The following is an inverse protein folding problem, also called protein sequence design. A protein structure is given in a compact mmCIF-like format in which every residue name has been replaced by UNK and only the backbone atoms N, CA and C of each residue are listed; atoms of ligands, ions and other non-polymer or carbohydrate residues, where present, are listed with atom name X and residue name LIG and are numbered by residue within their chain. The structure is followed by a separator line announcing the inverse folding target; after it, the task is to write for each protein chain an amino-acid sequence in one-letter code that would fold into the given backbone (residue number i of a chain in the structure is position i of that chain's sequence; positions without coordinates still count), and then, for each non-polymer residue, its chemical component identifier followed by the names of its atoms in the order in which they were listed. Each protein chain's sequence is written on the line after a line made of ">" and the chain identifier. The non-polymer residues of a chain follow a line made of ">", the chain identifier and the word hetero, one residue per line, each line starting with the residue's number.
data_IF_838956705570
#
_entry.id   IF_838956705570
#
_cell.length_a   1.000
_cell.length_b   1.000
_cell.length_c   1.000
_cell.angle_alpha   90.00
_cell.angle_beta   90.00
_cell.angle_gamma   90.00
#
_symmetry.space_group_name_H-M   'P 1'
#
loop_
_entity.id
_entity.type
_entity.pdbx_description
1 polymer ?
#
# COMPACT_ATOMS: atom_id res chain seq x y z
N UNK A 1 -5.46 -28.74 -3.78
CA UNK A 1 -4.74 -27.85 -3.52
C UNK A 1 -4.52 -26.81 -2.99
N UNK A 2 -5.63 -26.08 -3.30
CA UNK A 2 -6.11 -24.66 -3.56
C UNK A 2 -6.89 -24.78 -2.43
N UNK A 3 -7.17 -25.73 -1.78
CA UNK A 3 -7.73 -25.62 -0.19
C UNK A 3 -7.16 -25.24 0.68
N UNK A 4 -5.39 -25.62 1.04
CA UNK A 4 -4.53 -25.30 1.27
C UNK A 4 -4.05 -24.15 2.36
N UNK A 5 -4.35 -23.20 1.01
CA UNK A 5 -3.75 -21.84 0.94
C UNK A 5 -4.53 -21.15 1.65
N UNK A 6 -5.88 -21.06 1.70
CA UNK A 6 -6.99 -20.46 2.54
C UNK A 6 -6.88 -20.75 4.15
N UNK A 7 -6.50 -21.73 4.05
CA UNK A 7 -6.37 -22.06 5.40
C UNK A 7 -5.32 -22.00 6.63
N UNK A 8 -4.50 -21.29 5.67
CA UNK A 8 -2.96 -21.18 5.90
C UNK A 8 -3.11 -19.32 6.66
N UNK A 9 -3.94 -18.42 5.14
CA UNK A 9 -3.92 -16.95 5.79
C UNK A 9 -5.33 -16.99 7.17
N UNK A 10 -6.13 -18.00 8.03
CA UNK A 10 -6.62 -17.70 9.09
C UNK A 10 -6.11 -17.74 10.36
N UNK A 11 -4.81 -18.37 10.07
CA UNK A 11 -4.00 -19.08 11.89
C UNK A 11 -3.03 -17.87 12.22
N UNK A 12 -2.60 -16.40 11.33
CA UNK A 12 -1.64 -15.80 12.08
C UNK A 12 -2.11 -14.88 13.56
N UNK A 13 -1.46 -15.93 14.35
CA UNK A 13 -1.23 -15.15 15.68
C UNK A 13 -0.63 -13.79 15.51
N UNK A 14 -0.02 -13.83 16.91
CA UNK A 14 0.67 -12.26 17.48
C UNK A 14 2.33 -12.49 17.50
N UNK A 15 2.85 -13.43 17.17
CA UNK A 15 4.62 -13.80 17.50
C UNK A 15 5.00 -14.58 16.99
N UNK A 16 5.94 -14.40 16.00
CA UNK A 16 7.03 -15.58 15.24
C UNK A 16 6.98 -16.72 15.93
N UNK A 17 7.34 -16.90 17.20
CA UNK A 17 7.08 -18.17 17.52
C UNK A 17 5.83 -18.82 18.01
N UNK A 18 4.85 -17.99 18.69
CA UNK A 18 3.48 -18.55 18.47
C UNK A 18 2.90 -19.10 16.70
N UNK A 19 3.22 -18.08 15.99
CA UNK A 19 3.07 -18.68 14.29
C UNK A 19 3.46 -19.89 14.49
N UNK A 20 4.37 -19.52 14.09
CA UNK A 20 5.58 -21.30 13.92
C UNK A 20 5.09 -22.66 15.01
N UNK A 21 5.18 -21.95 15.91
CA UNK A 21 4.35 -23.81 16.78
C UNK A 21 2.71 -23.84 16.53
N UNK A 22 2.00 -22.94 16.21
CA UNK A 22 0.58 -23.31 15.50
C UNK A 22 0.52 -23.82 14.39
N UNK A 23 1.26 -23.77 13.44
CA UNK A 23 1.39 -24.23 12.01
C UNK A 23 2.08 -25.27 12.29
N UNK A 24 3.13 -25.90 12.83
CA UNK A 24 4.03 -27.14 13.17
C UNK A 24 2.81 -28.25 13.30
N UNK A 25 2.03 -27.44 14.59
CA UNK A 25 0.74 -28.29 15.17
C UNK A 25 -0.37 -28.51 14.64
N UNK A 26 -0.79 -27.87 13.93
CA UNK A 26 -1.61 -28.30 12.45
C UNK A 26 -1.13 -28.84 11.79
N UNK A 27 -0.24 -28.30 11.14
CA UNK A 27 0.50 -29.29 9.98
C UNK A 27 0.51 -30.93 10.43
N UNK A 28 1.35 -30.79 11.88
CA UNK A 28 0.73 -32.53 12.47
C UNK A 28 -0.30 -33.29 12.31
N UNK A 29 -1.27 -32.32 12.73
CA UNK A 29 -2.47 -33.27 13.12
C UNK A 29 -3.22 -32.65 12.17
N UNK A 30 -2.85 -32.68 10.58
CA UNK A 30 -3.95 -32.81 9.64
C UNK A 30 -2.90 -33.14 8.69
N UNK A 31 -1.85 -33.83 9.33
CA UNK A 31 -0.80 -34.43 7.90
C UNK A 31 -0.65 -33.42 6.59
N UNK A 32 -0.65 -32.24 7.09
CA UNK A 32 -0.17 -31.12 5.93
C UNK A 32 1.53 -31.27 6.06
N UNK A 33 1.68 -31.26 4.59
CA UNK A 33 3.27 -31.12 4.40
C UNK A 33 3.65 -29.33 4.08
N UNK A 34 3.88 -28.65 4.74
CA UNK A 34 4.48 -27.33 4.13
C UNK A 34 5.50 -27.28 3.49
N UNK A 35 5.12 -26.22 2.19
CA UNK A 35 6.19 -26.35 1.10
C UNK A 35 7.33 -25.42 1.57
N UNK A 36 8.67 -26.24 1.52
CA UNK A 36 9.89 -25.22 2.02
C UNK A 36 10.64 -24.90 0.60
N UNK A 37 10.12 -25.31 -0.35
CA UNK A 37 10.89 -25.10 -1.97
C UNK A 37 9.66 -23.94 -2.26
N UNK A 38 9.90 -23.41 -3.28
CA UNK A 38 9.78 -22.30 -4.46
C UNK A 38 8.73 -23.89 -5.39
N UNK A 39 7.93 -24.10 -5.91
CA UNK A 39 7.56 -24.11 -7.00
C UNK A 39 7.69 -23.92 -8.75
N UNK A 40 8.12 -22.59 -8.62
CA UNK A 40 8.55 -21.82 -9.79
C UNK A 40 10.17 -22.30 -10.06
N UNK A 41 11.00 -21.93 -8.95
CA UNK A 41 12.42 -22.06 -8.99
C UNK A 41 13.41 -22.77 -8.33
N UNK A 42 12.63 -23.71 -7.27
CA UNK A 42 13.15 -24.23 -6.41
C UNK A 42 14.12 -24.06 -5.13
N UNK A 43 13.93 -22.44 -5.37
CA UNK A 43 14.77 -21.80 -4.23
C UNK A 43 13.98 -21.87 -2.74
N UNK A 44 14.26 -21.55 -1.68
CA UNK A 44 13.65 -22.05 -0.32
C UNK A 44 12.28 -20.98 -0.24
N UNK A 45 11.56 -20.84 0.40
CA UNK A 45 10.36 -20.64 0.70
C UNK A 45 10.78 -20.12 1.95
N UNK A 46 10.45 -18.58 2.16
CA UNK A 46 10.60 -17.93 3.65
C UNK A 46 9.02 -17.71 4.10
N UNK A 47 8.63 -17.29 5.29
CA UNK A 47 7.89 -16.65 6.16
C UNK A 47 7.66 -15.28 6.04
N UNK A 48 6.68 -14.83 5.34
CA UNK A 48 6.75 -12.70 5.57
C UNK A 48 6.77 -12.42 6.90
N UNK A 49 7.17 -11.23 7.86
CA UNK A 49 7.67 -11.04 8.93
C UNK A 49 5.66 -10.58 9.55
N UNK A 50 4.71 -10.68 8.62
CA UNK A 50 3.32 -10.56 9.41
C UNK A 50 3.18 -12.10 9.55
N UNK A 51 3.64 -13.20 9.24
CA UNK A 51 3.25 -15.29 9.01
C UNK A 51 2.39 -14.86 8.12
N UNK A 52 1.86 -14.22 7.34
CA UNK A 52 0.84 -14.27 6.86
C UNK A 52 1.05 -15.30 5.45
N UNK A 53 2.33 -14.93 5.27
CA UNK A 53 2.37 -15.68 3.05
C UNK A 53 4.14 -16.32 3.26
N UNK A 54 4.00 -17.13 2.58
CA UNK A 54 5.05 -17.55 1.98
C UNK A 54 5.42 -17.04 0.53
N UNK A 55 6.76 -16.25 0.74
CA UNK A 55 7.57 -16.20 -0.38
C UNK A 55 8.48 -16.86 -0.66
N UNK A 56 9.03 -16.78 -2.11
CA UNK A 56 9.86 -17.10 -2.45
C UNK A 56 11.74 -16.47 -2.08
N UNK A 57 12.48 -16.92 -1.36
CA UNK A 57 13.86 -16.12 -1.58
C UNK A 57 14.78 -15.65 -2.51
N UNK A 58 14.48 -16.45 -3.90
CA UNK A 58 15.33 -15.92 -4.80
C UNK A 58 14.24 -14.45 -5.50
N UNK A 59 14.85 -13.32 -5.14
CA UNK A 59 14.63 -12.10 -5.68
C UNK A 59 13.88 -11.89 -7.03
N UNK A 60 14.85 -13.06 -8.08
CA UNK A 60 14.68 -13.19 -9.74
C UNK A 60 13.35 -14.07 -10.08
N UNK A 61 13.15 -14.33 -8.94
CA UNK A 61 11.75 -15.68 -9.41
C UNK A 61 10.68 -15.17 -9.89
N UNK A 62 10.10 -15.81 -11.06
CA UNK A 62 8.90 -15.55 -12.04
C UNK A 62 7.87 -15.04 -11.11
N UNK A 63 7.32 -15.85 -9.56
CA UNK A 63 6.99 -15.34 -8.69
C UNK A 63 6.80 -14.11 -8.30
N UNK A 64 7.96 -13.88 -7.85
CA UNK A 64 8.41 -12.36 -6.91
C UNK A 64 7.84 -10.95 -8.26
N UNK A 65 8.53 -11.53 -9.18
CA UNK A 65 7.87 -10.97 -10.73
C UNK A 65 6.18 -10.74 -10.56
N UNK A 66 5.74 -11.81 -10.68
CA UNK A 66 4.35 -11.60 -10.53
C UNK A 66 3.83 -11.14 -9.61
N UNK A 67 4.43 -11.20 -8.41
CA UNK A 67 3.57 -10.26 -6.85
C UNK A 67 3.96 -8.65 -7.19
N UNK A 68 5.00 -8.51 -8.00
CA UNK A 68 5.18 -6.93 -7.62
C UNK A 68 4.45 -5.84 -8.61
N UNK A 69 4.21 -7.27 -10.11
CA UNK A 69 3.44 -6.49 -11.08
C UNK A 69 1.42 -6.03 -10.77
N UNK A 70 1.43 -7.18 -9.90
CA UNK A 70 0.16 -7.78 -9.29
C UNK A 70 0.04 -6.81 -7.96
N UNK A 71 0.74 -6.19 -6.90
CA UNK A 71 0.60 -5.19 -6.07
C UNK A 71 0.75 -3.59 -6.68
N UNK A 72 1.65 -3.55 -7.27
CA UNK A 72 1.49 -2.62 -8.40
C UNK A 72 -0.04 -2.06 -8.93
N UNK A 73 -0.38 -3.09 -10.01
CA UNK A 73 -1.68 -2.65 -10.40
C UNK A 73 -3.30 -2.82 -9.57
N UNK A 74 -3.00 -3.64 -8.18
CA UNK A 74 -3.77 -3.81 -7.13
C UNK A 74 -3.76 -2.24 -6.37
N UNK A 75 -2.80 -1.71 -6.01
CA UNK A 75 -2.67 -0.48 -5.50
C UNK A 75 -2.72 1.06 -6.51
N UNK A 76 -2.76 0.87 -7.84
CA UNK A 76 -3.10 2.11 -8.45
C UNK A 76 -4.45 1.82 -9.42
N UNK A 77 -5.27 0.86 -8.11
CA UNK A 77 -6.86 0.05 -9.52
C UNK A 77 -6.94 -0.04 -10.77
N UNK A 78 -5.74 -0.58 -11.36
CA UNK A 78 -5.43 -0.87 -12.74
C UNK A 78 -5.97 -2.35 -13.14
N UNK A 79 -7.43 -2.18 -13.76
CA UNK A 79 -7.66 -3.18 -14.10
C UNK A 79 -7.22 -3.90 -15.42
N UNK A 80 -7.42 -5.23 -15.81
CA UNK A 80 -7.48 -6.32 -16.91
C UNK A 80 -6.29 -6.93 -16.81
N UNK A 81 -5.18 -6.76 -15.38
CA UNK A 81 -4.02 -6.94 -15.06
C UNK A 81 -4.05 -8.29 -13.80
N UNK A 82 -5.14 -9.17 -13.81
CA UNK A 82 -5.18 -10.54 -12.78
C UNK A 82 -4.09 -11.09 -12.91
N UNK A 83 -3.80 -12.24 -12.27
CA UNK A 83 -3.04 -12.87 -12.05
C UNK A 83 -2.23 -14.33 -13.12
N UNK A 84 -3.96 -14.62 -13.40
CA UNK A 84 -3.18 -15.46 -15.18
C UNK A 84 -2.79 -14.51 -16.03
N UNK A 85 -3.75 -13.55 -16.45
CA UNK A 85 -2.95 -12.33 -17.45
C UNK A 85 -1.42 -11.89 -17.14
N UNK A 86 -1.04 -11.54 -16.26
CA UNK A 86 0.35 -11.14 -15.47
C UNK A 86 0.78 -12.40 -15.81
N UNK A 87 0.92 -13.52 -15.65
CA UNK A 87 1.41 -14.93 -16.09
C UNK A 87 1.89 -15.26 -17.32
N UNK A 88 0.59 -15.22 -17.92
CA UNK A 88 0.52 -15.24 -19.69
C UNK A 88 1.37 -14.08 -20.06
N UNK A 89 1.65 -12.54 -19.55
CA UNK A 89 2.30 -12.12 -19.98
C UNK A 89 3.85 -12.21 -19.80
N UNK A 90 4.39 -12.53 -18.85
CA UNK A 90 5.60 -13.05 -18.37
C UNK A 90 6.02 -14.13 -19.01
N UNK A 91 5.27 -15.10 -19.20
CA UNK A 91 5.89 -16.03 -20.15
C UNK A 91 6.00 -15.98 -21.62
N UNK A 92 5.09 -15.07 -22.17
CA UNK A 92 5.38 -14.77 -23.65
C UNK A 92 6.59 -13.00 -23.75
N UNK A 93 7.23 -13.19 -22.45
CA UNK A 93 7.84 -11.97 -22.78
C UNK A 93 7.46 -10.37 -22.69
N UNK A 94 6.65 -9.97 -22.51
CA UNK A 94 5.73 -8.75 -22.78
C UNK A 94 6.53 -8.00 -21.80
N UNK A 95 6.38 -8.45 -20.26
CA UNK A 95 6.98 -7.56 -19.69
C UNK A 95 7.63 -8.46 -18.30
N UNK A 96 8.45 -8.32 -17.93
CA UNK A 96 8.75 -8.25 -16.14
C UNK A 96 9.06 -7.57 -15.03
N UNK A 97 9.36 -5.94 -14.99
CA UNK A 97 9.20 -5.33 -14.48
C UNK A 97 8.18 -4.08 -14.10
N UNK A 98 7.69 -3.73 -13.13
CA UNK A 98 6.88 -1.96 -13.65
C UNK A 98 7.21 -1.51 -14.51
N UNK A 99 8.05 -0.94 -14.55
CA UNK A 99 8.23 -0.05 -15.96
C UNK A 99 8.03 -0.57 -17.38
N UNK A 100 8.66 -1.93 -17.53
CA UNK A 100 7.91 -2.62 -18.47
C UNK A 100 6.74 -2.59 -19.23
N UNK A 101 5.57 -2.50 -18.36
CA UNK A 101 4.13 -2.17 -18.03
C UNK A 101 3.88 -1.04 -19.19
N UNK A 102 4.30 0.12 -19.20
CA UNK A 102 4.38 1.25 -19.74
C UNK A 102 5.24 1.44 -21.06
N UNK A 103 5.90 0.54 -21.74
CA UNK A 103 6.10 0.09 -22.43
C UNK A 103 5.90 -0.69 -23.64
N UNK A 104 4.89 -1.72 -22.96
CA UNK A 104 3.92 -2.64 -23.85
C UNK A 104 3.76 -2.95 -25.48
N UNK A 105 4.09 -3.19 -26.45
CA UNK A 105 3.87 -3.10 -27.92
C UNK A 105 2.53 -4.12 -27.49
N UNK A 106 1.19 -3.12 -27.53
CA UNK A 106 -0.16 -3.98 -27.65
C UNK A 106 -0.28 -4.63 -29.08
N UNK A 107 0.61 -4.26 -29.86
CA UNK A 107 0.33 -4.86 -31.67
C UNK A 107 0.17 -6.79 -30.95
N UNK A 108 1.82 -7.11 -30.30
CA UNK A 108 2.10 -8.06 -29.70
C UNK A 108 1.34 -9.13 -28.88
N UNK A 109 0.69 -8.33 -28.00
CA UNK A 109 -0.63 -9.23 -27.58
C UNK A 109 -1.68 -9.23 -27.91
N UNK A 110 -2.09 -8.18 -28.66
CA UNK A 110 -3.47 -8.38 -29.74
C UNK A 110 -2.86 -9.93 -30.73
N UNK A 111 -1.84 -10.45 -30.75
CA UNK A 111 -1.32 -11.30 -31.64
C UNK A 111 -1.52 -12.76 -30.70
N UNK A 112 -1.54 -12.74 -29.26
CA UNK A 112 -1.35 -13.81 -28.77
C UNK A 112 -2.52 -14.97 -28.49
N UNK A 113 -2.66 -16.02 -28.24
CA UNK A 113 -3.67 -16.89 -27.97
C UNK A 113 -4.79 -16.45 -26.77
N UNK A 114 -5.88 -16.58 -26.55
CA UNK A 114 -6.78 -16.00 -25.69
C UNK A 114 -6.60 -14.39 -25.36
N UNK A 115 -5.99 -13.55 -26.37
CA UNK A 115 -6.51 -12.02 -26.37
C UNK A 115 -6.66 -11.33 -27.77
N UNK A 116 -6.94 -10.70 -27.97
CA UNK A 116 -7.57 -9.58 -29.59
C UNK A 116 -7.11 -8.13 -29.00
N UNK A 117 -7.78 -7.02 -30.08
CA UNK A 117 -7.58 -5.98 -30.35
C UNK A 117 -8.62 -5.60 -29.45
N UNK A 118 -9.10 -5.71 -28.90
CA UNK A 118 -10.02 -5.36 -28.28
C UNK A 118 -10.11 -5.50 -26.67
N UNK A 119 -9.24 -6.77 -26.43
CA UNK A 119 -8.22 -6.70 -24.79
C UNK A 119 -7.34 -6.00 -25.02
N UNK A 120 -6.21 -6.18 -25.75
CA UNK A 120 -5.46 -5.24 -25.83
C UNK A 120 -5.38 -3.60 -26.00
N UNK A 121 -6.38 -3.18 -26.36
CA UNK A 121 -7.15 -1.80 -26.24
C UNK A 121 -7.47 -1.27 -24.63
N UNK A 122 -8.37 -2.33 -24.35
CA UNK A 122 -8.79 -2.58 -22.78
C UNK A 122 -7.35 -2.00 -22.18
N UNK A 123 -6.83 -2.72 -22.36
CA UNK A 123 -5.39 -2.78 -21.33
C UNK A 123 -5.14 -1.49 -21.41
N UNK A 124 -4.62 -0.84 -22.58
CA UNK A 124 -4.08 -0.13 -22.75
C UNK A 124 -4.70 1.10 -21.95
N UNK A 125 -5.87 1.11 -22.35
CA UNK A 125 -7.04 2.42 -22.16
C UNK A 125 -6.64 2.46 -20.37
N UNK A 126 -6.77 1.41 -19.27
CA UNK A 126 -6.64 1.40 -18.34
C UNK A 126 -5.02 1.58 -17.24
N UNK A 127 -4.02 0.92 -18.50
CA UNK A 127 -2.97 1.76 -18.01
C UNK A 127 -2.32 3.51 -18.48
N UNK A 128 -3.16 3.84 -19.33
CA UNK A 128 -3.62 5.47 -19.47
C UNK A 128 -3.92 5.89 -18.30
N UNK A 129 -5.43 5.82 -18.24
CA UNK A 129 -6.30 6.60 -16.80
C UNK A 129 -5.74 6.25 -15.34
N UNK A 130 -4.18 5.43 -15.20
CA UNK A 130 -3.87 5.41 -13.90
C UNK A 130 -2.49 5.32 -13.97
N UNK A 131 -2.62 7.10 -14.27
CA UNK A 131 -0.83 7.43 -14.55
C UNK A 131 -0.26 8.66 -13.64
N UNK A 132 -1.23 8.66 -12.27
CA UNK A 132 -0.55 9.55 -11.09
C UNK A 132 -1.31 8.12 -10.04
N UNK A 133 -0.30 8.78 -9.04
CA UNK A 133 -0.25 8.25 -7.46
C UNK A 133 0.36 9.07 -6.43
N UNK A 134 -0.33 8.95 -5.61
CA UNK A 134 0.46 9.31 -4.46
C UNK A 134 1.67 8.58 -4.04
N UNK A 135 2.47 9.81 -3.53
CA UNK A 135 3.91 9.13 -3.03
C UNK A 135 4.11 7.83 -2.07
N UNK A 136 3.00 7.56 -1.52
CA UNK A 136 2.30 6.13 -0.61
C UNK A 136 2.46 5.27 -1.76
N UNK A 137 1.23 5.61 -2.54
CA UNK A 137 0.91 4.58 -3.03
C UNK A 137 2.36 4.39 -4.10
N UNK A 138 2.81 4.76 -4.59
CA UNK A 138 3.95 4.49 -5.74
C UNK A 138 4.60 4.18 -5.27
N UNK A 139 5.53 4.22 -3.91
CA UNK A 139 6.58 3.53 -3.16
C UNK A 139 5.71 2.15 -2.56
N UNK A 140 4.74 1.55 -1.93
CA UNK A 140 4.17 0.56 -1.69
C UNK A 140 3.67 -0.20 -2.63
N UNK A 141 3.45 0.29 -3.94
CA UNK A 141 3.18 -0.59 -5.34
C UNK A 141 4.17 -1.55 -5.79
N UNK A 142 5.63 -1.11 -5.40
CA UNK A 142 7.00 -1.77 -5.37
C UNK A 142 7.00 -3.36 -4.80
N UNK A 143 6.11 -3.30 -3.37
CA UNK A 143 5.80 -4.51 -2.89
C UNK A 143 6.78 -4.45 -2.10
N UNK A 144 7.86 -3.93 -1.53
CA UNK A 144 8.72 -3.52 -0.54
C UNK A 144 8.17 -4.35 1.05
N UNK A 145 9.25 -5.92 1.62
CA UNK A 145 8.59 -6.40 2.38
C UNK A 145 8.10 -5.94 3.59
N UNK A 146 6.67 -6.10 4.10
CA UNK A 146 6.54 -5.43 5.54
C UNK A 146 6.43 -4.21 4.96
N UNK A 147 6.65 -3.00 3.62
CA UNK A 147 6.47 -1.70 3.91
C UNK A 147 4.92 -1.43 3.11
N UNK A 148 4.23 -1.90 3.57
CA UNK A 148 2.75 -1.43 2.91
C UNK A 148 2.67 0.18 2.87
N UNK A 149 1.67 0.60 2.46
CA UNK A 149 1.10 2.01 2.26
C UNK A 149 0.82 3.27 3.44
N UNK A 150 0.35 2.21 4.39
CA UNK A 150 -0.03 3.18 5.49
C UNK A 150 1.49 2.94 6.43
N UNK A 151 2.97 2.16 6.32
CA UNK A 151 4.21 2.50 6.77
C UNK A 151 4.26 3.89 5.96
N UNK A 152 4.29 3.61 4.58
CA UNK A 152 5.41 4.73 3.92
C UNK A 152 4.42 6.20 4.02
N UNK A 153 2.85 6.15 4.17
CA UNK A 153 2.15 7.35 4.61
C UNK A 153 2.66 7.50 6.07
N UNK A 154 2.94 7.11 6.96
CA UNK A 154 3.23 7.44 7.98
C UNK A 154 4.71 8.23 8.09
N UNK A 155 5.36 7.41 7.24
CA UNK A 155 7.13 8.11 7.54
C UNK A 155 6.76 9.29 6.69
N UNK A 156 6.27 9.16 5.91
CA UNK A 156 5.68 10.68 5.14
C UNK A 156 5.39 11.75 6.20
N UNK A 157 4.29 11.52 6.73
CA UNK A 157 3.55 11.89 7.86
C UNK A 157 4.83 12.58 8.87
N UNK A 158 5.22 11.51 10.00
CA UNK A 158 5.98 11.81 10.51
C UNK A 158 7.33 12.13 10.48
N UNK A 159 8.00 11.72 8.77
CA UNK A 159 9.93 12.76 8.95
C UNK A 159 9.39 13.53 7.88
N UNK A 160 8.33 14.21 7.26
CA UNK A 160 8.30 14.83 6.48
C UNK A 160 8.73 14.92 4.85
N UNK A 161 8.63 13.33 4.56
CA UNK A 161 9.71 13.15 3.34
C UNK A 161 8.21 13.00 2.41
N UNK A 162 8.49 14.20 1.28
CA UNK A 162 7.37 14.97 0.94
C UNK A 162 8.42 14.55 -0.76
N UNK A 163 9.13 14.11 -1.28
CA UNK A 163 9.58 13.44 -2.74
C UNK A 163 10.10 12.11 -2.91
N UNK A 164 9.87 11.43 -3.99
CA UNK A 164 10.91 10.01 -4.01
C UNK A 164 12.22 10.07 -3.66
N UNK A 165 12.69 11.82 -3.69
CA UNK A 165 14.24 11.77 -3.98
C UNK A 165 14.24 11.34 -2.79
N UNK A 166 13.89 11.89 -1.82
CA UNK A 166 14.01 12.21 -0.39
C UNK A 166 14.37 10.43 0.23
N UNK A 167 13.03 9.80 0.15
CA UNK A 167 12.90 8.24 0.42
C UNK A 167 14.24 7.55 -0.45
N UNK A 168 14.48 7.83 -1.60
CA UNK A 168 15.98 7.48 -2.30
C UNK A 168 17.15 7.28 -1.69
N UNK A 169 17.26 8.63 -1.06
CA UNK A 169 18.65 9.24 -0.46
C UNK A 169 18.75 9.02 0.68
N UNK A 170 17.53 8.50 1.34
CA UNK A 170 17.51 8.69 2.99
C UNK A 170 18.07 7.39 3.35
N UNK A 171 18.95 7.26 4.57
CA UNK A 171 19.64 6.02 5.56
C UNK A 171 18.36 5.24 6.59
N UNK A 172 18.82 4.14 6.68
CA UNK A 172 17.61 3.65 6.96
C UNK A 172 17.34 4.05 8.33
N UNK A 173 18.47 4.60 9.45
CA UNK A 173 18.08 5.42 10.69
C UNK A 173 17.55 6.46 10.11
N UNK A 174 16.58 7.03 9.18
CA UNK A 174 16.19 8.73 8.78
C UNK A 174 14.63 7.64 8.89
N UNK A 175 14.53 6.22 8.61
CA UNK A 175 13.02 5.94 8.57
C UNK A 175 12.28 5.27 10.48
N UNK A 176 13.69 5.11 11.00
CA UNK A 176 12.89 4.91 12.71
C UNK A 176 12.43 6.30 13.30
N UNK A 177 10.98 5.54 13.39
CA UNK A 177 9.94 6.14 14.66
C UNK A 177 9.12 5.67 15.36
N UNK A 178 8.21 6.13 16.09
CA UNK A 178 7.29 5.52 16.83
C UNK A 178 6.49 5.14 15.84
N UNK A 179 6.52 3.36 16.07
CA UNK A 179 5.48 2.58 15.26
C UNK A 179 6.51 1.60 13.90
N UNK A 180 7.85 1.89 13.88
CA UNK A 180 8.71 2.10 12.90
C UNK A 180 10.37 1.90 13.27
N UNK A 181 10.67 0.58 13.67
CA UNK A 181 11.89 -0.20 14.44
C UNK A 181 12.41 -0.46 13.51
N UNK A 182 13.97 -0.03 13.62
CA UNK A 182 14.65 -0.74 13.20
C UNK A 182 14.95 -1.58 12.15
N UNK A 183 14.13 -2.89 12.67
CA UNK A 183 13.96 -3.99 11.50
C UNK A 183 13.28 -3.42 10.51
N UNK A 184 12.69 -2.95 10.49
CA UNK A 184 11.29 -2.39 9.77
C UNK A 184 11.70 -1.36 8.27
N UNK A 185 12.99 -0.37 9.22
CA UNK A 185 13.41 0.85 9.24
C UNK A 185 14.80 -0.06 7.66
N UNK A 186 15.18 -1.00 8.02
CA UNK A 186 16.28 -1.56 7.41
C UNK A 186 15.25 -2.41 6.16
N UNK A 187 14.36 -2.82 6.21
CA UNK A 187 13.85 -3.67 5.34
C UNK A 187 13.21 -2.62 3.98
N UNK A 188 12.71 -1.32 4.26
CA UNK A 188 12.49 -0.11 3.72
C UNK A 188 13.77 -0.05 3.33
N UNK A 189 14.96 0.64 3.57
CA UNK A 189 16.24 1.24 2.86
C UNK A 189 16.32 -0.09 2.05
N UNK A 190 16.84 -1.28 2.28
CA UNK A 190 17.08 -1.92 1.21
C UNK A 190 16.09 -2.24 0.42
N UNK A 191 15.36 -2.62 0.28
CA UNK A 191 14.12 -2.15 -0.44
C UNK A 191 13.89 -1.55 -1.54
N UNK A 192 14.55 0.14 -0.95
CA UNK A 192 14.30 1.44 -2.13
C UNK A 192 15.63 0.96 -2.82
N UNK A 193 16.65 1.12 -2.41
CA UNK A 193 18.23 0.89 -2.67
C UNK A 193 18.32 -0.36 -3.72
N UNK A 194 17.11 -1.84 -3.90
CA UNK A 194 16.76 -3.19 -4.54
C UNK A 194 16.33 -2.42 -5.88
N UNK A 195 15.23 -1.42 -5.65
CA UNK A 195 14.22 -1.20 -6.43
C UNK A 195 14.54 0.27 -7.35
N UNK A 196 15.32 1.21 -6.16
CA UNK A 196 15.72 1.81 -6.97
C UNK A 196 15.85 2.45 -8.73
N UNK A 197 15.98 1.55 -9.79
CA UNK A 197 16.52 2.06 -10.74
C UNK A 197 15.29 1.75 -11.56
N UNK A 198 14.29 0.43 -11.08
CA UNK A 198 12.93 0.74 -11.31
C UNK A 198 12.14 1.99 -11.10
N UNK A 199 12.40 2.01 -10.18
CA UNK A 199 11.35 3.58 -9.16
C UNK A 199 11.68 4.73 -10.08
N UNK A 200 13.30 4.41 -10.92
CA UNK A 200 13.16 6.35 -11.37
C UNK A 200 12.94 5.73 -12.87
N UNK A 201 13.05 4.21 -13.08
CA UNK A 201 12.12 4.53 -15.35
C UNK A 201 10.67 4.94 -14.62
N UNK A 202 10.18 4.70 -13.73
CA UNK A 202 8.76 4.16 -13.46
C UNK A 202 8.18 5.53 -13.36
N UNK A 203 8.62 6.52 -12.87
CA UNK A 203 8.60 7.74 -12.40
C UNK A 203 8.39 8.72 -13.96
N UNK A 204 8.74 8.37 -14.94
CA UNK A 204 9.06 9.02 -16.40
C UNK A 204 7.68 8.83 -16.92
N UNK A 205 7.15 7.85 -16.24
CA UNK A 205 5.67 7.50 -16.68
C UNK A 205 3.84 8.06 -15.95
N UNK A 206 4.49 7.90 -14.55
CA UNK A 206 3.29 7.99 -13.66
C UNK A 206 3.97 9.41 -12.74
N UNK A 207 2.89 9.94 -12.88
CA UNK A 207 3.24 11.73 -12.06
C UNK A 207 2.72 11.06 -10.63
N UNK A 208 3.64 11.31 -9.59
CA UNK A 208 3.53 11.70 -8.10
C UNK A 208 2.76 13.03 -8.07
N UNK A 209 1.55 12.43 -7.38
CA UNK A 209 0.80 13.87 -6.81
C UNK A 209 2.20 14.47 -5.82
N UNK A 210 1.96 16.10 -6.16
CA UNK A 210 2.56 16.30 -5.33
C UNK A 210 2.38 17.02 -3.91
N UNK A 211 2.83 16.41 -2.93
CA UNK A 211 2.17 16.67 -1.49
C UNK A 211 2.10 18.14 -1.01
N UNK A 212 1.01 18.93 -1.33
CA UNK A 212 0.89 20.41 -1.44
C UNK A 212 0.62 20.42 0.27
N UNK A 213 1.69 21.17 0.81
CA UNK A 213 1.43 21.54 2.19
C UNK A 213 1.39 23.15 1.89
N UNK A 214 0.06 23.28 1.86
CA UNK A 214 -0.09 24.29 1.92
C UNK A 214 -0.10 24.84 3.43
N UNK A 215 0.93 25.92 3.40
CA UNK A 215 1.45 26.20 4.18
C UNK A 215 0.93 27.94 4.40
N UNK A 216 0.15 27.76 5.82
CA UNK A 216 -0.45 28.96 6.24
C UNK A 216 -2.58 28.97 5.66
N UNK A 217 -2.76 27.43 5.69
CA UNK A 217 -4.41 27.85 5.83
C UNK A 217 -5.14 27.62 7.05
N UNK A 218 -6.39 28.10 7.05
CA UNK A 218 -7.22 28.22 8.49
C UNK A 218 -6.57 26.52 9.01
N UNK A 219 -6.67 25.72 8.49
CA UNK A 219 -6.22 24.39 9.35
C UNK A 219 -4.70 24.30 9.66
N UNK A 220 -4.26 25.19 9.15
CA UNK A 220 -2.83 24.71 9.61
C UNK A 220 -2.14 23.92 10.55
N UNK A 221 -1.57 22.85 10.49
CA UNK A 221 -0.85 22.41 11.62
C UNK A 221 -1.77 21.50 12.24
N UNK A 222 -3.11 21.62 12.00
CA UNK A 222 -4.20 20.69 12.45
C UNK A 222 -4.59 19.53 11.88
N UNK A 223 -4.50 18.43 12.38
CA UNK A 223 -4.95 16.83 11.90
C UNK A 223 -6.28 16.13 12.24
N UNK A 224 -7.34 16.08 11.33
CA UNK A 224 -8.52 15.62 11.24
C UNK A 224 -8.83 14.27 11.27
N UNK A 225 -10.25 13.55 11.90
CA UNK A 225 -10.16 11.93 11.60
C UNK A 225 -11.75 11.77 11.70
N UNK A 226 -12.46 11.41 10.14
CA UNK A 226 -13.76 11.31 10.10
C UNK A 226 -14.55 9.46 10.85
N UNK A 227 -15.29 9.96 11.22
CA UNK A 227 -16.20 8.28 11.34
C UNK A 227 -17.84 8.63 11.56
N UNK A 228 -18.37 7.63 11.06
CA UNK A 228 -19.87 7.73 10.94
C UNK A 228 -20.12 8.33 9.63
N UNK A 229 -21.34 8.72 9.06
CA UNK A 229 -22.26 8.95 8.16
C UNK A 229 -21.62 10.36 8.15
N UNK A 230 -21.89 10.93 6.87
CA UNK A 230 -21.88 12.51 6.98
C UNK A 230 -22.38 12.61 6.21
N UNK A 231 -23.13 14.40 5.61
CA UNK A 231 -23.75 14.99 4.46
C UNK A 231 -23.41 15.01 3.64
N UNK A 232 -21.83 15.44 3.17
CA UNK A 232 -20.79 15.43 2.45
C UNK A 232 -20.12 14.06 1.82
N UNK A 233 -19.89 13.91 0.83
CA UNK A 233 -18.89 12.14 0.86
C UNK A 233 -17.22 13.04 1.35
N UNK A 234 -17.09 11.19 1.97
CA UNK A 234 -15.53 11.39 2.76
C UNK A 234 -14.82 12.11 1.95
N UNK A 235 -14.19 12.15 1.02
CA UNK A 235 -13.62 12.67 -0.32
C UNK A 235 -13.88 14.29 -0.08
N UNK A 236 -14.61 14.64 -0.32
CA UNK A 236 -14.69 16.19 -0.37
C UNK A 236 -14.40 16.71 0.75
N UNK A 237 -15.10 16.09 2.01
CA UNK A 237 -14.35 16.55 3.43
C UNK A 237 -12.80 16.88 3.47
N UNK A 238 -12.20 15.51 3.29
CA UNK A 238 -10.62 15.20 3.20
C UNK A 238 -9.88 16.73 2.43
N UNK A 239 -10.56 16.73 1.02
CA UNK A 239 -10.11 17.49 0.15
C UNK A 239 -10.29 19.15 0.83
N UNK A 240 -11.22 19.73 1.49
CA UNK A 240 -11.39 20.50 2.28
C UNK A 240 -10.45 20.82 3.59
N UNK A 241 -10.03 19.83 4.31
CA UNK A 241 -8.94 20.15 5.48
C UNK A 241 -7.89 20.34 4.24
N UNK A 242 -7.61 19.38 3.41
CA UNK A 242 -5.87 19.62 2.67
C UNK A 242 -6.26 20.83 2.01
N UNK A 243 -6.87 21.16 1.25
CA UNK A 243 -6.89 22.67 0.89
C UNK A 243 -6.83 24.03 1.97
N UNK A 244 -7.42 23.57 3.34
CA UNK A 244 -6.76 24.63 4.07
C UNK A 244 -5.87 24.29 5.21
N UNK A 245 -4.50 23.48 4.55
CA UNK A 245 -3.27 22.91 5.05
C UNK A 245 -3.52 21.99 6.29
N UNK A 246 -4.93 21.31 6.58
CA UNK A 246 -4.67 20.32 7.87
C UNK A 246 -4.37 19.12 7.20
N UNK A 247 -4.41 17.69 7.96
CA UNK A 247 -3.67 17.01 7.72
C UNK A 247 -5.13 15.85 7.78
N UNK A 248 -5.00 14.83 6.99
CA UNK A 248 -6.29 14.06 7.48
C UNK A 248 -5.47 12.57 7.80
N UNK A 249 -6.17 12.25 9.20
CA UNK A 249 -5.86 11.01 9.50
C UNK A 249 -7.20 9.36 9.24
N UNK A 250 -6.47 8.67 8.74
CA UNK A 250 -7.67 7.52 8.37
C UNK A 250 -8.42 6.87 9.67
N UNK A 251 -7.34 7.40 10.89
CA UNK A 251 -7.58 6.71 11.83
C UNK A 251 -7.26 7.38 13.06
N UNK A 252 -8.51 7.44 14.72
CA UNK A 252 -7.77 8.46 15.73
C UNK A 252 -6.49 7.99 16.02
N UNK A 253 -5.15 9.17 16.39
CA UNK A 253 -4.29 8.82 16.76
C UNK A 253 -3.61 9.62 17.58
N UNK A 254 -2.90 9.49 18.43
CA UNK A 254 -2.52 10.11 19.98
C UNK A 254 -2.57 11.67 19.53
N UNK A 255 -2.04 12.32 18.17
CA UNK A 255 -1.48 13.42 17.49
C UNK A 255 -3.06 13.87 16.80
N UNK A 256 -3.70 13.12 16.65
CA UNK A 256 -4.89 13.50 15.89
C UNK A 256 -5.77 14.90 17.40
N UNK A 257 -6.04 16.05 16.30
CA UNK A 257 -6.62 17.03 16.87
C UNK A 257 -7.96 17.08 17.25
N UNK A 258 -8.73 16.67 16.12
CA UNK A 258 -10.44 16.27 15.76
C UNK A 258 -10.78 15.48 14.82
N UNK A 259 -11.74 14.85 15.61
CA UNK A 259 -13.10 13.78 15.26
C UNK A 259 -13.77 14.58 14.42
N UNK A 260 -13.78 14.30 13.74
CA UNK A 260 -15.36 14.59 12.75
C UNK A 260 -16.31 14.01 12.65
N UNK A 261 -17.41 13.56 13.35
CA UNK A 261 -18.52 13.07 13.65
C UNK A 261 -19.94 13.35 13.41
N UNK A 262 -21.29 12.74 13.03
CA UNK A 262 -22.32 12.90 12.92
C UNK A 262 -23.04 13.07 14.57
N UNK A 263 -22.75 11.80 15.25
CA UNK A 263 -23.20 11.84 16.69
C UNK A 263 -22.33 11.62 17.77
N UNK A 264 -22.00 12.96 18.40
CA UNK A 264 -20.43 13.09 19.56
C UNK A 264 -20.83 11.76 20.60
N UNK A 265 -22.00 10.90 20.69
CA UNK A 265 -22.29 10.18 22.08
C UNK A 265 -21.98 8.62 21.14
N UNK A 266 -21.66 8.85 20.02
CA UNK A 266 -21.01 7.13 19.63
C UNK A 266 -20.26 6.81 20.07
N UNK A 267 -20.21 5.18 20.17
CA UNK A 267 -19.33 4.55 21.19
C UNK A 267 -18.15 3.36 19.72
N UNK A 268 -18.39 4.14 18.53
CA UNK A 268 -17.71 3.41 17.35
C UNK A 268 -15.94 3.70 17.99
N UNK A 269 -15.36 2.52 17.84
CA UNK A 269 -13.93 2.13 17.85
C UNK A 269 -13.01 3.93 17.67
N UNK A 270 -13.37 4.34 17.06
CA UNK A 270 -12.90 5.45 16.62
C UNK A 270 -13.00 7.04 17.62
N UNK A 271 -14.56 6.79 17.71
CA UNK A 271 -15.07 7.68 19.27
C UNK A 271 -14.35 7.57 20.23
N UNK A 272 -14.34 5.80 20.56
CA UNK A 272 -13.68 5.73 21.88
C UNK A 272 -11.95 5.97 22.24
N UNK A 273 -11.48 5.83 20.91
CA UNK A 273 -10.03 6.01 21.04
C UNK A 273 -9.79 7.88 21.04
N UNK A 274 -10.82 8.17 19.95
CA UNK A 274 -10.42 9.89 20.50
C UNK A 274 -10.57 10.68 22.02
N UNK A 275 -11.83 9.76 22.75
CA UNK A 275 -12.03 10.23 23.81
C UNK A 275 -10.53 10.01 25.07
N UNK A 276 -10.54 8.38 25.13
CA UNK A 276 -8.97 8.13 25.39
C UNK A 276 -8.24 9.36 25.09
N UNK A 277 -7.72 9.76 23.83
CA UNK A 277 -6.63 10.55 23.53
C UNK A 277 -6.93 11.83 23.90
N UNK A 278 -7.98 12.52 24.59
CA UNK A 278 -8.26 13.74 24.73
C UNK A 278 -8.56 14.49 23.33
N UNK A 279 -8.82 13.46 22.02
CA UNK A 279 -9.40 14.28 20.67
C UNK A 279 -10.42 14.97 21.00
N UNK A 280 -10.52 16.23 19.95
CA UNK A 280 -11.24 17.32 20.46
C UNK A 280 -12.58 16.76 19.36
N UNK A 281 -14.16 16.38 19.57
CA UNK A 281 -14.71 16.08 18.80
C UNK A 281 -15.70 16.75 18.09
N UNK A 282 -16.02 17.18 16.65
CA UNK A 282 -16.78 18.02 16.25
C UNK A 282 -17.76 17.14 14.82
N UNK A 283 -18.71 18.29 15.14
CA UNK A 283 -19.85 18.13 13.95
C UNK A 283 -19.39 18.00 12.82
N UNK A 284 -19.76 17.91 11.66
CA UNK A 284 -19.97 18.09 10.24
C UNK A 284 -19.81 19.90 10.00
N UNK A 285 -21.09 20.38 10.54
CA UNK A 285 -20.88 21.65 10.59
C UNK A 285 -20.45 22.61 11.16
N UNK A 286 -19.60 21.78 12.36
CA UNK A 286 -18.55 22.93 13.40
C UNK A 286 -17.04 22.84 12.65
N UNK A 287 -16.45 21.73 11.97
CA UNK A 287 -15.90 21.30 10.97
C UNK A 287 -16.00 22.61 9.88
N UNK A 288 -16.79 22.33 9.22
CA UNK A 288 -17.08 23.30 7.89
C UNK A 288 -16.88 25.10 8.77
N UNK A 289 -17.60 25.25 9.59
CA UNK A 289 -17.62 26.70 10.46
C UNK A 289 -16.25 27.40 10.73
N UNK A 290 -15.54 25.64 10.83
CA UNK A 290 -13.45 26.51 11.01
C UNK A 290 -13.08 26.59 9.71
N UNK A 291 -13.55 26.21 8.44
CA UNK A 291 -13.03 26.41 7.37
C UNK A 291 -13.57 27.49 6.58
N UNK A 292 -14.41 28.28 7.06
CA UNK A 292 -15.08 29.69 6.65
C UNK A 292 -14.99 30.56 7.55
N UNK A 293 -14.41 30.64 8.21
CA UNK A 293 -13.85 31.89 9.80
C UNK A 293 -12.51 32.51 8.95
N UNK A 294 -12.50 32.95 7.99
CA UNK A 294 -11.33 33.72 7.35
C UNK A 294 -12.14 34.39 5.94
#
# INVERSE_FOLDING_TARGET
>A
MEENVDSFKLLCGNSEETFMTEVETLAKNHNWNLPTKCSVCGADLVINANHKELKCSNEFCKSRYMGRISTWTDTLKIKEFGLTTIEKMIDNNIFKTIPDLYKIDYAKIASMDGFGEKSAAKMKSELDSHKEATLAEFIAGFNITDCGENIIQNVIDGKGFTTLDAFLNAKANDFIMEGLKEKTADKLYNGLQALKEDMLETVKFVKIKEIKKVEGGSLGGQSFCFTGPAQRKRSELWEIVEKNGGVVHESCKKDTNFLVMADKNSTSSKAEKARKNGTTMLSEEEFIGMCEVL
#
